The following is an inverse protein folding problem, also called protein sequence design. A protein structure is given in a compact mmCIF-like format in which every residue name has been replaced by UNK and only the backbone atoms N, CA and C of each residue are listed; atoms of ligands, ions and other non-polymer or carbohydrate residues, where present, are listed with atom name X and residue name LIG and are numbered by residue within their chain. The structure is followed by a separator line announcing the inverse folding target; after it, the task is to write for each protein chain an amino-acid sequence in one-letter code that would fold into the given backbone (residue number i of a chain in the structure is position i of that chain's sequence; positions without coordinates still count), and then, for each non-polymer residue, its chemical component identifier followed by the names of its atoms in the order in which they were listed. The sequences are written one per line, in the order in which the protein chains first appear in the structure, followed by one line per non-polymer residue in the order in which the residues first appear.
data_IF_712270276585
#
_entry.id   IF_712270276585
#
_cell.length_a   1.000
_cell.length_b   1.000
_cell.length_c   1.000
_cell.angle_alpha   90.00
_cell.angle_beta   90.00
_cell.angle_gamma   90.00
#
_symmetry.space_group_name_H-M   'P 1'
#
loop_
_entity.id
_entity.type
_entity.pdbx_description
1 polymer ?
#
# COMPACT_ATOMS: atom_id res chain seq x y z
N UNK A 1 4.96 -24.77 -4.08
CA UNK A 1 3.97 -23.59 -4.51
C UNK A 1 4.37 -22.60 -3.13
N UNK A 2 4.82 -21.33 -3.45
CA UNK A 2 4.79 -20.15 -2.10
C UNK A 2 3.48 -19.77 -2.38
N UNK A 3 2.44 -19.92 -1.35
CA UNK A 3 1.58 -18.75 -0.90
C UNK A 3 2.27 -17.49 -1.38
N UNK A 4 1.83 -16.63 -2.23
CA UNK A 4 2.19 -14.78 -2.36
C UNK A 4 1.37 -14.13 -1.26
N UNK A 5 1.83 -14.17 0.05
CA UNK A 5 1.05 -12.71 0.73
C UNK A 5 0.64 -12.15 0.10
N UNK A 6 -0.28 -11.50 0.63
CA UNK A 6 -1.54 -10.16 -0.25
C UNK A 6 0.13 -9.41 0.14
N UNK A 7 -0.14 -8.64 -1.13
CA UNK A 7 1.09 -7.61 -0.97
C UNK A 7 0.89 -6.32 -0.08
N UNK A 8 1.56 -5.95 0.26
CA UNK A 8 1.72 -4.43 1.34
C UNK A 8 2.03 -3.16 0.75
N UNK A 9 1.48 -2.60 0.42
CA UNK A 9 1.58 -1.02 -0.25
C UNK A 9 2.30 -0.03 0.80
N UNK A 10 3.38 0.53 0.03
CA UNK A 10 4.32 1.75 0.84
C UNK A 10 3.95 3.15 -0.04
N UNK A 11 3.23 3.69 1.14
CA UNK A 11 3.49 5.74 0.45
C UNK A 11 4.48 6.01 0.86
N UNK A 12 5.77 6.48 0.35
CA UNK A 12 6.52 7.08 1.03
C UNK A 12 6.14 8.63 1.48
N UNK A 13 5.91 8.55 2.47
CA UNK A 13 5.93 10.39 3.31
C UNK A 13 7.03 10.88 3.18
N UNK A 14 8.42 10.65 4.21
CA UNK A 14 9.44 11.16 3.66
C UNK A 14 10.58 10.44 4.30
N UNK A 15 11.54 10.74 3.81
CA UNK A 15 13.25 10.12 3.97
C UNK A 15 14.19 10.73 3.36
N UNK A 16 15.18 11.21 4.00
CA UNK A 16 16.56 11.79 3.52
C UNK A 16 16.97 11.03 1.60
N UNK A 17 16.90 9.88 1.83
CA UNK A 17 17.29 9.26 0.82
C UNK A 17 16.01 7.68 0.43
N UNK A 18 16.74 7.09 -0.70
CA UNK A 18 15.80 5.60 -0.57
C UNK A 18 16.71 4.43 -0.40
N UNK A 19 18.29 4.87 0.32
CA UNK A 19 18.98 3.82 0.66
C UNK A 19 18.13 3.08 2.16
N UNK A 20 18.24 1.61 2.34
CA UNK A 20 18.13 1.11 2.52
C UNK A 20 15.99 0.91 3.22
N UNK A 21 15.41 1.64 2.41
CA UNK A 21 13.95 1.95 2.76
C UNK A 21 12.99 0.75 2.77
N UNK A 22 13.15 -0.26 1.91
CA UNK A 22 12.82 -1.83 2.10
C UNK A 22 12.88 -2.44 3.11
N UNK A 23 14.09 -2.19 4.18
CA UNK A 23 14.46 -3.10 5.12
C UNK A 23 14.09 -2.36 6.54
N UNK A 24 14.09 -1.06 6.42
CA UNK A 24 13.07 -0.11 7.25
C UNK A 24 11.39 -0.37 7.41
N UNK A 25 11.09 0.03 6.35
CA UNK A 25 9.92 -0.93 6.07
C UNK A 25 9.27 -1.89 6.47
N UNK A 26 9.99 -3.20 6.13
CA UNK A 26 10.22 -4.65 6.50
C UNK A 26 10.22 -4.59 7.90
N UNK A 27 11.53 -4.21 8.61
CA UNK A 27 11.28 -3.82 9.66
C UNK A 27 10.41 -3.45 10.46
N UNK A 28 9.88 -2.24 10.31
CA UNK A 28 8.70 -1.53 11.04
C UNK A 28 7.08 -2.30 11.30
N UNK A 29 6.96 -3.31 9.70
CA UNK A 29 5.31 -4.12 9.46
C UNK A 29 5.22 -5.21 10.71
N UNK A 30 6.20 -5.82 11.87
CA UNK A 30 5.47 -6.61 12.59
C UNK A 30 4.69 -5.53 13.94
N UNK A 31 5.40 -4.63 13.92
CA UNK A 31 4.93 -3.84 15.45
C UNK A 31 3.91 -2.87 14.45
N UNK A 32 3.89 -2.49 13.20
CA UNK A 32 2.85 -1.45 13.12
C UNK A 32 1.58 -1.98 13.95
N UNK A 33 1.02 -0.41 14.27
CA UNK A 33 -0.41 0.03 14.42
C UNK A 33 -1.34 0.21 13.64
N UNK A 34 -1.88 -1.21 12.87
CA UNK A 34 -2.79 -0.84 11.93
C UNK A 34 -4.02 0.15 12.76
N UNK A 35 -4.86 0.84 11.60
CA UNK A 35 -6.06 1.06 11.87
C UNK A 35 -7.28 0.44 11.19
N UNK A 36 -8.13 0.42 11.45
CA UNK A 36 -9.30 0.01 10.47
C UNK A 36 -9.63 0.91 9.53
N UNK A 37 -9.69 0.69 7.77
CA UNK A 37 -10.07 1.42 6.93
C UNK A 37 -11.06 0.95 6.33
N UNK A 38 -11.46 1.72 4.65
CA UNK A 38 -12.67 1.74 3.97
C UNK A 38 -12.71 0.17 3.40
N UNK A 39 -14.02 0.17 3.58
CA UNK A 39 -14.13 -1.44 2.45
C UNK A 39 -13.92 -0.81 1.33
N UNK A 40 -13.32 -1.98 0.51
CA UNK A 40 -12.83 -1.64 -0.85
C UNK A 40 -13.23 -3.46 -1.76
N UNK A 41 -14.29 -2.71 -2.52
CA UNK A 41 -14.64 -4.22 -3.44
C UNK A 41 -14.05 -3.69 -4.93
N UNK A 42 -13.75 -4.77 -4.97
CA UNK A 42 -12.79 -5.32 -6.60
C UNK A 42 -13.50 -6.24 -7.14
N UNK A 43 -13.25 -6.31 -8.57
CA UNK A 43 -13.54 -7.12 -9.58
C UNK A 43 -12.39 -8.31 -9.88
N UNK A 44 -10.92 -7.93 -8.98
CA UNK A 44 -9.59 -8.59 -9.61
C UNK A 44 -8.40 -8.06 -9.51
N UNK A 45 -8.47 -6.69 -9.89
CA UNK A 45 -7.42 -5.87 -11.28
C UNK A 45 -7.47 -4.29 -9.87
N UNK A 46 -6.35 -4.04 -9.19
CA UNK A 46 -6.43 -2.66 -8.82
C UNK A 46 -5.75 -1.59 -9.95
N UNK A 47 -5.55 -1.04 -10.05
CA UNK A 47 -4.55 0.06 -11.03
C UNK A 47 -3.94 1.16 -10.08
N UNK A 48 -3.14 0.82 -9.45
CA UNK A 48 -1.94 1.73 -8.87
C UNK A 48 -1.67 3.19 -9.26
N UNK A 49 -1.34 3.69 -8.92
CA UNK A 49 -0.50 5.37 -9.90
C UNK A 49 0.46 5.76 -8.44
N UNK A 50 1.52 6.69 -8.61
CA UNK A 50 2.47 6.48 -7.77
C UNK A 50 2.16 8.03 -7.31
N UNK A 51 1.52 9.25 -7.85
CA UNK A 51 0.42 10.49 -7.64
C UNK A 51 -1.13 10.54 -7.42
N UNK A 52 -1.36 11.37 -6.78
CA UNK A 52 -2.75 11.68 -7.18
C UNK A 52 -3.12 12.17 -8.11
N UNK A 53 -4.09 11.57 -8.96
CA UNK A 53 -4.65 12.58 -10.15
C UNK A 53 -6.45 12.80 -9.91
N UNK A 54 -7.05 14.01 -11.15
CA UNK A 54 -7.87 14.09 -11.21
C UNK A 54 -8.74 12.61 -11.89
N UNK A 55 -9.81 12.40 -11.19
CA UNK A 55 -10.38 11.11 -12.36
C UNK A 55 -10.55 11.16 -13.49
N UNK A 56 -10.75 12.19 -14.12
CA UNK A 56 -10.88 12.35 -15.35
C UNK A 56 -9.26 12.21 -16.41
N UNK A 57 -8.45 12.18 -15.44
CA UNK A 57 -7.04 12.15 -16.19
C UNK A 57 -6.81 10.64 -16.44
N UNK A 58 -7.35 9.45 -15.40
CA UNK A 58 -7.51 8.05 -15.13
C UNK A 58 -7.45 7.55 -17.00
N UNK A 59 -6.21 7.07 -17.32
CA UNK A 59 -6.75 6.22 -18.51
C UNK A 59 -5.68 7.64 -19.91
N UNK A 60 -5.27 8.83 -19.51
CA UNK A 60 -3.91 9.12 -20.05
C UNK A 60 -2.43 9.29 -19.56
N UNK A 61 -2.58 8.30 -18.26
CA UNK A 61 -1.10 8.13 -17.43
C UNK A 61 -0.66 7.36 -17.86
N UNK A 62 0.86 7.29 -18.12
CA UNK A 62 1.67 5.99 -18.41
C UNK A 62 2.26 5.47 -17.39
N UNK A 63 2.49 5.94 -16.44
CA UNK A 63 3.29 5.30 -14.75
C UNK A 63 2.05 4.67 -14.04
N UNK A 64 1.64 3.71 -13.81
CA UNK A 64 0.96 2.89 -13.16
C UNK A 64 1.31 1.76 -13.63
N UNK A 65 1.18 0.66 -11.77
CA UNK A 65 1.11 -0.88 -11.95
C UNK A 65 0.00 -1.28 -11.31
N UNK A 66 -0.53 -2.75 -12.29
CA UNK A 66 -1.89 -3.39 -11.26
C UNK A 66 -1.07 -4.75 -10.86
N UNK A 67 -1.87 -4.01 -9.62
CA UNK A 67 -1.63 -4.93 -8.17
C UNK A 67 -3.42 -6.13 -8.42
N UNK A 68 -3.20 -7.43 -8.90
CA UNK A 68 -4.03 -8.48 -8.61
C UNK A 68 -4.49 -8.63 -6.83
N UNK A 69 -5.61 -8.54 -6.97
CA UNK A 69 -6.29 -8.64 -5.11
C UNK A 69 -6.79 -9.53 -5.41
N UNK A 70 -7.48 -10.08 -6.49
CA UNK A 70 -8.67 -11.25 -6.52
C UNK A 70 -10.22 -10.35 -6.23
N UNK A 71 -10.89 -11.32 -7.13
CA UNK A 71 -12.51 -10.25 -6.94
C UNK A 71 -12.90 -10.46 -5.54
N UNK A 72 -13.88 -9.85 -4.50
CA UNK A 72 -14.10 -9.60 -3.75
C UNK A 72 -14.01 -8.17 -2.72
N UNK A 73 -14.55 -8.20 -1.26
CA UNK A 73 -14.76 -7.13 -0.31
C UNK A 73 -13.34 -7.35 0.25
N UNK A 74 -12.47 -6.19 0.28
CA UNK A 74 -11.53 -6.09 1.48
C UNK A 74 -11.60 -4.87 2.27
N UNK A 75 -11.16 -4.98 3.41
CA UNK A 75 -10.41 -3.95 3.91
C UNK A 75 -9.48 -3.25 3.98
N UNK A 76 -9.49 -2.24 3.61
CA UNK A 76 -7.65 -1.45 3.47
C UNK A 76 -6.88 -1.05 4.99
N UNK A 77 -6.70 -1.91 5.77
CA UNK A 77 -5.83 -0.85 7.15
C UNK A 77 -4.88 -0.52 6.53
N UNK A 78 -4.16 0.46 7.65
CA UNK A 78 -3.59 1.61 7.24
C UNK A 78 -2.91 1.64 8.55
N UNK A 79 -1.71 1.80 8.77
CA UNK A 79 -0.34 2.60 9.86
C UNK A 79 0.59 3.09 8.91
N UNK A 80 1.11 4.22 10.30
CA UNK A 80 2.23 4.41 10.20
C UNK A 80 3.68 3.60 10.47
N UNK A 81 4.91 3.73 9.99
CA UNK A 81 6.16 3.28 10.21
C UNK A 81 7.03 4.79 10.26
N UNK A 82 7.43 5.34 11.63
CA UNK A 82 8.06 6.23 12.16
C UNK A 82 9.24 5.99 12.45
N UNK A 83 10.49 5.07 12.00
CA UNK A 83 11.51 4.76 13.05
C UNK A 83 12.45 5.56 13.53
N UNK A 84 11.88 7.16 13.33
CA UNK A 84 12.79 8.05 13.65
C UNK A 84 11.73 9.40 13.08
N UNK A 85 12.39 10.80 13.72
CA UNK A 85 12.01 12.11 13.40
C UNK A 85 11.86 12.53 11.78
N UNK A 86 12.73 11.80 11.11
CA UNK A 86 13.59 12.07 9.59
C UNK A 86 12.79 11.00 8.65
N UNK A 87 11.77 10.01 9.23
CA UNK A 87 11.68 9.17 8.23
C UNK A 87 9.94 8.71 8.80
N UNK A 88 9.51 8.63 7.71
CA UNK A 88 8.25 8.22 7.89
C UNK A 88 7.08 7.39 6.50
N UNK A 89 6.96 6.68 6.93
CA UNK A 89 6.04 5.57 5.84
C UNK A 89 4.66 5.79 6.17
N UNK A 90 3.45 5.74 4.97
CA UNK A 90 1.91 4.78 5.40
C UNK A 90 1.83 3.72 4.73
N UNK A 91 1.91 2.10 5.08
CA UNK A 91 1.59 0.99 4.79
C UNK A 91 0.42 0.93 4.54
N UNK A 92 -0.18 0.47 4.35
CA UNK A 92 -1.58 -0.91 3.58
C UNK A 92 -1.47 -2.14 3.62
N UNK A 93 -2.54 -2.75 4.35
CA UNK A 93 -2.96 -3.98 3.68
C UNK A 93 -4.25 -4.12 3.45
N UNK A 94 -4.13 -5.19 2.03
CA UNK A 94 -5.67 -5.77 2.55
C UNK A 94 -6.18 -6.86 3.09
N UNK A 95 -7.35 -6.67 4.22
CA UNK A 95 -7.77 -7.79 5.03
C UNK A 95 -9.56 -8.15 4.10
N UNK A 96 -9.15 -9.53 3.45
CA UNK A 96 -10.64 -9.63 2.83
C UNK A 96 -11.81 -10.04 3.85
N UNK A 97 -12.96 -9.47 3.53
CA UNK A 97 -14.24 -9.86 4.33
C UNK A 97 -14.73 -11.24 3.73
N UNK A 98 -14.57 -11.84 4.82
CA UNK A 98 -15.59 -13.22 4.43
C UNK A 98 -17.44 -13.02 4.46
#
# INVERSE_FOLDING_TARGET
MRRRGKPTLVRWCYAESEEGVADIVLAGLPTAEWEEGPVLKTTGELVMFDAAYFGTEVGTLTDSTVLELGAGSYRVDSASIEPDRLTSFRVHRSVELT
#
